data_IF_939082584958
#
_entry.id   IF_939082584958
#
_cell.length_a   1.000
_cell.length_b   1.000
_cell.length_c   1.000
_cell.angle_alpha   90.00
_cell.angle_beta   90.00
_cell.angle_gamma   90.00
#
_symmetry.space_group_name_H-M   'P 1'
#
loop_
_entity.id
_entity.type
_entity.pdbx_description
1 polymer ?
#
# COMPACT_ATOMS: atom_id res chain seq x y z
N UNK A 1 -0.56 11.15 -14.22
CA UNK A 1 -0.85 12.76 -14.26
C UNK A 1 -1.24 13.39 -13.24
N UNK A 2 -2.03 13.07 -12.26
CA UNK A 2 -2.49 13.55 -12.02
C UNK A 2 -1.93 14.61 -10.86
N UNK A 3 -1.26 14.04 -10.14
CA UNK A 3 0.00 14.64 -9.19
C UNK A 3 1.22 15.74 -9.99
N UNK A 4 1.03 15.83 -11.36
CA UNK A 4 1.72 16.77 -11.95
C UNK A 4 1.29 17.96 -12.14
N UNK A 5 -0.41 17.54 -12.73
CA UNK A 5 -1.25 18.67 -12.96
C UNK A 5 -1.86 19.57 -11.98
N UNK A 6 -1.85 18.83 -10.55
CA UNK A 6 -2.28 19.10 -9.58
C UNK A 6 -1.20 20.51 -9.22
N UNK A 7 0.19 19.79 -8.78
CA UNK A 7 1.17 20.90 -8.09
C UNK A 7 1.39 22.00 -9.25
N UNK A 8 0.94 21.89 -10.73
CA UNK A 8 0.73 23.41 -11.65
C UNK A 8 -0.29 23.93 -11.33
N UNK A 9 -1.37 23.33 -11.31
CA UNK A 9 -2.24 23.69 -10.31
C UNK A 9 -2.43 24.56 -9.55
N UNK A 10 -1.61 24.13 -8.38
CA UNK A 10 -1.72 24.68 -6.97
C UNK A 10 -0.54 25.96 -6.90
N UNK A 11 0.43 25.85 -7.87
CA UNK A 11 1.60 27.17 -8.21
C UNK A 11 0.92 28.13 -9.11
N UNK A 12 -0.87 28.10 -9.95
CA UNK A 12 -0.95 28.78 -10.96
C UNK A 12 -2.19 29.88 -9.98
N UNK A 13 -2.46 30.64 -10.83
CA UNK A 13 -3.80 31.81 -10.63
C UNK A 13 -4.89 31.06 -10.21
N UNK A 14 -5.74 30.45 -10.64
CA UNK A 14 -6.68 29.31 -10.60
C UNK A 14 -6.80 28.04 -9.95
N UNK A 15 -6.24 27.81 -8.56
CA UNK A 15 -6.53 26.89 -7.79
C UNK A 15 -7.86 25.54 -8.08
N UNK A 16 -7.61 24.33 -7.87
CA UNK A 16 -9.42 24.11 -7.74
C UNK A 16 -9.49 24.89 -5.80
N UNK A 17 -11.10 24.75 -5.71
CA UNK A 17 -10.88 24.83 -4.44
C UNK A 17 -10.96 23.67 -3.14
N UNK A 18 -11.20 22.37 -3.90
CA UNK A 18 -10.56 21.26 -3.00
C UNK A 18 -9.68 20.00 -4.42
N UNK A 19 -9.14 19.67 -3.27
CA UNK A 19 -8.39 18.54 -4.22
C UNK A 19 -8.00 17.58 -3.48
N UNK A 20 -7.78 16.06 -4.07
CA UNK A 20 -6.98 15.19 -3.44
C UNK A 20 -5.74 15.29 -3.16
N UNK A 21 -5.04 14.18 -1.98
CA UNK A 21 -4.45 14.53 -1.42
C UNK A 21 -3.90 13.42 -0.90
N UNK A 22 -2.48 12.73 -1.72
CA UNK A 22 -2.27 11.62 -1.26
C UNK A 22 -1.05 11.56 -0.07
N UNK A 23 -1.29 10.72 1.12
CA UNK A 23 0.00 10.31 2.09
C UNK A 23 1.53 10.85 1.34
N UNK A 24 1.65 10.31 0.72
CA UNK A 24 3.08 10.64 -0.50
C UNK A 24 3.57 11.79 -0.77
N UNK A 25 2.26 12.71 -1.17
CA UNK A 25 2.54 13.79 -1.23
C UNK A 25 2.19 15.47 -0.26
N UNK A 26 1.86 14.74 0.80
CA UNK A 26 1.30 15.50 2.25
C UNK A 26 2.92 16.16 3.03
N UNK A 27 3.68 15.83 2.77
CA UNK A 27 4.99 16.85 3.51
C UNK A 27 5.73 17.85 2.11
N UNK A 28 5.73 17.11 0.81
CA UNK A 28 5.68 18.48 -0.56
C UNK A 28 5.00 19.56 -0.21
N UNK A 29 3.13 19.28 -0.21
CA UNK A 29 2.51 19.85 -0.57
C UNK A 29 2.38 21.18 0.45
N UNK A 30 2.64 20.68 1.85
CA UNK A 30 2.32 21.41 3.02
C UNK A 30 3.21 22.35 3.72
N UNK A 31 5.07 21.44 3.18
CA UNK A 31 5.77 22.20 3.43
C UNK A 31 6.27 23.59 2.55
N UNK A 32 5.60 23.32 1.34
CA UNK A 32 5.61 24.22 0.79
C UNK A 32 4.50 25.74 0.61
N UNK A 33 3.33 25.49 1.62
CA UNK A 33 2.62 26.60 1.86
C UNK A 33 1.68 26.06 1.29
N UNK A 34 1.08 25.30 0.16
CA UNK A 34 -0.04 24.68 -0.79
C UNK A 34 -1.51 24.28 -0.38
N UNK A 35 -1.14 23.64 0.98
CA UNK A 35 -2.26 23.95 1.68
C UNK A 35 -2.81 24.43 2.76
N UNK A 36 -4.18 24.87 3.00
CA UNK A 36 -4.97 25.58 3.95
C UNK A 36 -4.83 24.37 5.32
N UNK A 37 -4.51 25.37 6.31
CA UNK A 37 -4.66 24.69 7.89
C UNK A 37 -6.53 24.80 8.31
N UNK A 38 -6.86 23.75 8.13
CA UNK A 38 -8.65 23.73 8.02
C UNK A 38 -8.20 23.63 10.09
N UNK A 39 -7.56 23.32 11.15
CA UNK A 39 -8.23 22.97 12.00
C UNK A 39 -9.03 24.26 12.90
N UNK A 40 -8.66 25.50 12.52
CA UNK A 40 -9.55 26.62 12.77
C UNK A 40 -10.61 27.11 12.36
N UNK A 41 -11.28 25.61 11.11
CA UNK A 41 -12.48 25.81 10.41
C UNK A 41 -13.50 24.71 11.16
N UNK A 42 -12.58 23.44 11.53
CA UNK A 42 -13.49 22.37 11.92
C UNK A 42 -14.56 22.31 12.71
N UNK A 43 -14.53 23.33 13.76
CA UNK A 43 -15.33 23.41 14.86
C UNK A 43 -16.66 24.11 13.91
N UNK A 44 -16.52 25.01 13.26
CA UNK A 44 -17.77 25.69 12.55
C UNK A 44 -18.30 25.13 11.58
N UNK A 45 -17.45 24.23 10.83
CA UNK A 45 -18.53 22.89 9.74
C UNK A 45 -19.08 21.61 10.71
N UNK A 46 -18.73 21.64 12.00
CA UNK A 46 -19.47 20.30 12.79
C UNK A 46 -18.27 19.40 12.70
N UNK A 47 -17.14 19.18 12.45
CA UNK A 47 -16.24 18.16 11.78
C UNK A 47 -15.39 18.13 13.26
N UNK A 48 -15.89 16.90 13.96
CA UNK A 48 -14.79 16.38 15.20
C UNK A 48 -13.68 15.87 14.49
N UNK A 49 -12.24 15.70 14.34
CA UNK A 49 -11.32 15.40 13.92
C UNK A 49 -11.40 13.53 14.53
N UNK A 50 -11.72 13.37 15.94
CA UNK A 50 -12.18 12.07 16.89
C UNK A 50 -12.93 11.12 15.75
N UNK A 51 -13.30 11.52 14.99
CA UNK A 51 -14.86 10.85 14.49
C UNK A 51 -13.60 10.11 13.53
N UNK A 52 -12.69 10.18 13.06
CA UNK A 52 -11.55 9.16 12.35
C UNK A 52 -10.77 8.39 13.08
N UNK A 53 -10.40 7.67 12.14
CA UNK A 53 -8.44 6.62 12.49
C UNK A 53 -7.66 7.67 12.97
N UNK A 54 -7.31 7.95 14.20
CA UNK A 54 -6.42 9.01 14.57
C UNK A 54 -4.82 8.62 13.79
N UNK A 55 -5.00 7.45 13.30
CA UNK A 55 -3.32 7.08 12.67
C UNK A 55 -3.40 7.78 11.49
N UNK A 56 -4.49 7.72 10.51
CA UNK A 56 -4.63 8.47 9.18
C UNK A 56 -5.14 9.95 9.28
N UNK A 57 -5.47 10.26 10.46
CA UNK A 57 -5.20 11.75 10.76
C UNK A 57 -4.25 12.57 11.06
N UNK A 58 -3.41 11.54 11.19
CA UNK A 58 -1.70 12.32 11.69
C UNK A 58 -1.11 12.30 10.48
N UNK A 59 -1.31 11.56 9.40
CA UNK A 59 -0.81 11.49 8.25
C UNK A 59 -1.14 13.04 7.87
N UNK A 60 -1.97 13.79 7.58
CA UNK A 60 -2.59 15.36 7.37
C UNK A 60 -1.84 16.55 8.54
N UNK A 61 -1.40 15.67 9.57
CA UNK A 61 -1.09 16.72 10.64
C UNK A 61 0.67 17.51 10.35
N UNK A 62 1.00 18.49 10.19
CA UNK A 62 2.58 19.05 10.50
C UNK A 62 2.05 20.28 11.13
N UNK A 63 2.94 20.00 12.92
CA UNK A 63 3.06 20.93 13.94
C UNK A 63 1.57 21.02 14.51
N UNK A 64 1.40 21.97 14.80
CA UNK A 64 0.05 21.74 15.49
C UNK A 64 -1.18 22.48 13.89
N UNK A 65 -1.06 22.32 13.15
CA UNK A 65 -1.63 22.26 11.62
C UNK A 65 -2.42 21.11 11.43
N UNK A 66 -4.17 21.25 11.22
CA UNK A 66 -4.39 20.06 10.31
C UNK A 66 -4.50 20.03 8.59
N UNK A 67 -3.52 19.66 7.80
CA UNK A 67 -3.69 20.62 6.30
C UNK A 67 -4.76 19.80 5.29
N UNK A 68 -5.51 18.29 6.15
CA UNK A 68 -6.55 17.62 5.03
C UNK A 68 -7.35 16.76 6.00
N UNK A 69 -8.35 16.25 5.39
CA UNK A 69 -9.18 15.18 6.22
C UNK A 69 -9.14 13.63 5.41
N UNK A 70 -8.84 12.79 6.65
CA UNK A 70 -8.84 11.13 5.66
C UNK A 70 -9.88 11.41 4.83
N UNK A 71 -10.10 10.88 4.11
CA UNK A 71 -11.51 10.21 3.17
C UNK A 71 -11.24 8.19 3.10
N UNK A 72 -10.25 8.07 3.32
CA UNK A 72 -10.29 6.28 3.13
C UNK A 72 -8.87 6.29 2.95
N UNK A 73 -8.10 4.53 3.28
CA UNK A 73 -7.27 3.77 2.94
C UNK A 73 -7.20 2.61 2.84
N UNK A 74 -6.46 2.08 2.24
CA UNK A 74 -6.22 0.79 2.14
C UNK A 74 -5.26 0.04 2.80
N UNK A 75 -5.02 -1.22 3.74
CA UNK A 75 -3.86 -1.87 4.27
C UNK A 75 -3.16 -2.48 2.51
N UNK A 76 -1.73 -3.11 2.38
CA UNK A 76 -1.81 -3.90 1.83
C UNK A 76 -1.83 -6.18 2.24
N UNK A 77 -2.41 -6.29 1.53
CA UNK A 77 -3.03 -7.51 2.69
C UNK A 77 -2.03 -8.96 1.29
N UNK A 78 -2.27 -10.32 0.87
CA UNK A 78 -2.42 -11.16 0.46
C UNK A 78 -3.95 -11.70 -0.34
N UNK A 79 -4.29 -11.76 -1.62
CA UNK A 79 -5.46 -12.58 -2.03
C UNK A 79 -5.28 -13.44 -2.36
N UNK A 80 -5.88 -14.87 -2.01
CA UNK A 80 -5.60 -15.86 -2.01
C UNK A 80 -6.83 -16.36 -3.31
N UNK A 81 -6.25 -17.73 -3.99
CA UNK A 81 -7.53 -18.37 -4.84
C UNK A 81 -7.94 -19.47 -4.17
N UNK A 82 -9.47 -19.51 -3.68
CA UNK A 82 -9.93 -20.50 -2.98
C UNK A 82 -9.69 -21.71 -3.73
N UNK A 83 -10.40 -21.63 -4.86
CA UNK A 83 -10.44 -22.92 -6.01
C UNK A 83 -9.49 -23.60 -6.15
N UNK A 84 -7.93 -22.55 -6.29
CA UNK A 84 -6.21 -23.69 -6.33
C UNK A 84 -6.03 -24.60 -5.14
N UNK A 85 -6.79 -23.59 -4.23
CA UNK A 85 -6.39 -24.21 -2.31
C UNK A 85 -7.19 -25.35 -2.59
N UNK A 86 -8.39 -25.08 -2.88
CA UNK A 86 -9.60 -26.67 -2.54
C UNK A 86 -9.02 -27.54 -3.46
N UNK A 87 -8.48 -27.44 -4.58
CA UNK A 87 -8.47 -28.62 -5.39
C UNK A 87 -7.05 -29.05 -4.47
N UNK A 88 -5.95 -28.19 -4.28
CA UNK A 88 -4.55 -28.57 -3.62
C UNK A 88 -5.20 -29.25 -2.41
N UNK A 89 -6.26 -29.34 -1.83
CA UNK A 89 -6.72 -29.87 -0.31
C UNK A 89 -5.72 -29.02 0.65
N UNK A 90 -5.41 -27.92 0.49
CA UNK A 90 -4.07 -26.93 1.45
C UNK A 90 -5.85 -26.05 2.13
N UNK A 91 -5.84 -25.99 3.44
CA UNK A 91 -6.32 -25.13 4.22
C UNK A 91 -6.27 -23.56 3.81
N UNK A 92 -7.13 -22.80 4.18
CA UNK A 92 -7.37 -21.10 3.86
C UNK A 92 -6.05 -20.71 4.49
N UNK A 93 -5.30 -19.80 4.04
CA UNK A 93 -4.43 -18.97 5.33
C UNK A 93 -4.94 -18.32 6.05
N UNK A 94 -4.92 -18.57 7.74
CA UNK A 94 -5.24 -16.91 8.86
C UNK A 94 -4.14 -16.14 8.81
N UNK A 95 -4.78 -14.69 9.53
CA UNK A 95 -3.44 -14.13 9.89
C UNK A 95 -2.67 -13.96 10.69
N UNK A 96 -2.30 -14.79 11.34
CA UNK A 96 -1.12 -15.45 11.95
C UNK A 96 -0.27 -16.40 11.16
N UNK A 97 -0.25 -16.61 10.00
CA UNK A 97 0.87 -17.49 9.46
C UNK A 97 1.69 -16.74 8.99
N UNK A 98 3.26 -17.21 8.44
CA UNK A 98 4.45 -16.94 8.84
C UNK A 98 4.83 -17.10 7.01
N UNK A 99 6.18 -16.82 7.23
CA UNK A 99 6.68 -16.86 5.62
C UNK A 99 6.84 -17.87 5.46
N UNK A 100 7.02 -19.00 6.10
CA UNK A 100 7.28 -20.36 6.00
C UNK A 100 5.89 -21.27 5.50
N UNK A 101 4.50 -21.18 6.08
CA UNK A 101 3.54 -21.29 5.73
C UNK A 101 3.24 -20.64 4.23
N UNK A 102 3.32 -19.23 4.09
CA UNK A 102 3.14 -18.72 2.50
C UNK A 102 4.58 -19.23 1.24
N UNK A 103 5.66 -19.72 1.90
CA UNK A 103 6.74 -20.53 1.00
C UNK A 103 6.36 -22.02 0.66
N UNK A 104 5.55 -22.95 2.08
CA UNK A 104 4.78 -23.66 1.56
C UNK A 104 3.74 -23.59 0.84
N UNK A 105 2.74 -23.22 0.95
CA UNK A 105 1.26 -23.31 0.24
C UNK A 105 2.08 -22.90 -1.74
N UNK A 106 2.65 -21.67 -1.49
CA UNK A 106 3.20 -20.74 -2.79
C UNK A 106 3.96 -22.71 -3.88
N UNK A 107 4.97 -23.45 -2.47
CA UNK A 107 5.47 -24.27 -3.61
C UNK A 107 4.32 -25.07 -4.05
N UNK A 108 3.78 -25.79 -3.30
CA UNK A 108 2.12 -26.58 -3.82
C UNK A 108 1.53 -26.04 -4.59
N UNK A 109 1.26 -24.90 -5.15
CA UNK A 109 0.64 -24.79 -5.88
C UNK A 109 1.42 -24.23 -7.19
N UNK A 110 2.39 -24.05 -7.30
CA UNK A 110 3.34 -24.10 -8.60
C UNK A 110 3.35 -25.36 -9.15
N UNK A 111 3.01 -25.04 -11.02
CA UNK A 111 2.48 -26.61 -11.39
C UNK A 111 2.36 -26.87 -12.51
N UNK A 112 2.96 -27.54 -13.16
CA UNK A 112 2.73 -27.58 -14.76
C UNK A 112 1.46 -28.60 -15.08
N UNK A 113 0.55 -28.12 -14.95
CA UNK A 113 -0.73 -28.48 -15.30
C UNK A 113 -1.09 -29.40 -16.68
N UNK A 114 -0.81 -29.45 -17.25
CA UNK A 114 -0.50 -30.03 -18.68
C UNK A 114 0.63 -31.16 -19.33
N UNK A 115 1.24 -31.23 -18.29
CA UNK A 115 2.21 -31.84 -18.43
C UNK A 115 3.46 -31.93 -19.75
N UNK A 116 3.75 -30.28 -20.33
CA UNK A 116 4.49 -30.12 -20.95
C UNK A 116 6.11 -29.71 -20.80
N UNK A 117 6.38 -29.84 -19.31
CA UNK A 117 7.60 -29.34 -18.99
C UNK A 117 7.75 -28.12 -18.37
N UNK A 118 6.32 -27.26 -18.58
CA UNK A 118 6.43 -25.73 -18.18
C UNK A 118 5.62 -25.23 -17.22
N UNK A 119 6.17 -24.48 -16.06
CA UNK A 119 5.10 -24.13 -15.23
C UNK A 119 3.96 -22.82 -15.94
N UNK A 120 2.60 -23.52 -15.58
CA UNK A 120 1.55 -22.75 -16.51
C UNK A 120 0.73 -22.01 -15.21
N UNK A 121 0.65 -22.90 -14.28
CA UNK A 121 -0.15 -22.33 -12.74
C UNK A 121 1.12 -21.69 -11.59
N UNK A 122 1.07 -20.73 -11.27
CA UNK A 122 2.23 -20.15 -9.92
C UNK A 122 1.28 -20.15 -8.68
N UNK A 123 2.47 -20.33 -7.75
CA UNK A 123 2.17 -20.24 -6.22
C UNK A 123 2.12 -18.35 -5.86
N UNK A 124 2.78 -17.65 -6.73
CA UNK A 124 3.29 -16.37 -6.02
C UNK A 124 3.45 -15.68 -7.37
N UNK A 125 3.25 -14.14 -7.27
CA UNK A 125 3.97 -13.44 -7.85
C UNK A 125 5.13 -12.75 -7.81
N UNK A 126 6.06 -12.33 -8.07
CA UNK A 126 6.63 -11.23 -7.36
C UNK A 126 6.32 -9.65 -8.50
N UNK A 127 6.19 -9.12 -7.50
CA UNK A 127 5.91 -7.49 -7.69
C UNK A 127 7.03 -6.33 -7.46
N UNK A 128 7.84 -5.97 -8.37
CA UNK A 128 9.00 -4.92 -8.35
C UNK A 128 8.09 -3.24 -7.50
N UNK A 129 7.27 -3.51 -7.51
CA UNK A 129 6.71 -1.84 -7.28
C UNK A 129 6.91 -2.11 -5.54
N UNK A 130 7.80 -0.84 -4.85
CA UNK A 130 7.57 -0.42 -3.48
C UNK A 130 6.41 -0.67 -2.74
N UNK A 131 5.22 -0.02 -2.86
CA UNK A 131 3.86 -0.12 -2.30
C UNK A 131 3.96 -1.52 -2.15
N UNK A 132 4.31 -2.46 -3.05
CA UNK A 132 3.76 -3.71 -2.68
C UNK A 132 4.95 -5.04 -1.99
N UNK A 133 6.13 -4.68 -2.13
CA UNK A 133 7.29 -5.53 -1.54
C UNK A 133 7.42 -4.63 0.14
N UNK A 134 6.98 -3.18 0.16
CA UNK A 134 7.82 -2.73 1.46
C UNK A 134 7.31 -3.59 2.29
N UNK A 135 5.37 -3.72 2.60
CA UNK A 135 5.33 -4.20 3.94
C UNK A 135 5.50 -5.72 4.17
N UNK A 136 6.35 -6.73 3.03
CA UNK A 136 7.40 -8.12 3.43
C UNK A 136 8.72 -7.56 3.90
N UNK A 137 9.24 -6.33 3.56
CA UNK A 137 10.55 -5.84 4.68
C UNK A 137 10.03 -5.70 6.06
N UNK A 138 8.93 -4.99 5.85
CA UNK A 138 8.17 -4.27 7.20
C UNK A 138 7.75 -6.18 8.37
N UNK A 139 7.14 -7.01 7.79
CA UNK A 139 6.54 -8.15 8.45
C UNK A 139 8.06 -9.09 8.70
N UNK A 140 9.35 -9.02 7.97
CA UNK A 140 10.55 -9.25 8.28
C UNK A 140 11.21 -9.02 9.09
N UNK A 141 10.86 -7.58 10.26
CA UNK A 141 11.28 -7.11 11.06
C UNK A 141 12.80 -6.31 10.07
N UNK A 142 12.44 -6.07 9.01
CA UNK A 142 13.55 -4.68 8.58
C UNK A 142 12.77 -4.01 8.43
N UNK A 143 13.27 -2.56 7.72
CA UNK A 143 13.14 -1.22 7.24
C UNK A 143 13.86 -0.88 6.00
N UNK A 144 13.43 0.41 5.43
CA UNK A 144 14.08 0.85 4.49
C UNK A 144 14.80 2.15 4.78
N UNK A 145 14.10 2.75 5.84
CA UNK A 145 14.78 4.39 6.34
C UNK A 145 14.70 3.72 8.00
N UNK A 146 15.42 4.89 8.90
CA UNK A 146 15.53 4.64 10.57
C UNK A 146 14.50 5.31 10.96
N UNK A 147 14.30 4.93 12.23
CA UNK A 147 12.92 5.79 12.29
C UNK A 147 12.83 7.15 12.64
N UNK A 148 13.65 8.02 12.77
CA UNK A 148 13.73 9.47 12.11
C UNK A 148 13.40 9.63 11.10
N UNK A 149 13.40 9.02 9.63
CA UNK A 149 13.24 9.17 8.23
C UNK A 149 14.40 9.83 8.22
N UNK A 150 15.13 10.23 8.52
CA UNK A 150 16.73 10.75 7.97
C UNK A 150 17.93 10.45 7.64
N UNK A 151 17.79 8.78 7.54
CA UNK A 151 19.36 8.16 7.60
C UNK A 151 18.66 6.48 6.91
N UNK A 152 19.57 5.84 6.21
CA UNK A 152 18.61 4.50 5.50
C UNK A 152 20.18 3.92 5.95
N UNK A 153 21.40 3.87 5.88
CA UNK A 153 22.42 3.25 6.98
C UNK A 153 21.98 2.77 8.09
N UNK A 154 22.51 1.63 8.21
CA UNK A 154 21.87 0.55 9.75
C UNK A 154 20.65 0.07 9.63
N UNK A 155 19.67 0.37 8.42
CA UNK A 155 18.10 0.14 8.43
C UNK A 155 18.25 -0.74 7.18
N UNK A 156 18.45 0.18 5.94
CA UNK A 156 17.78 -0.46 4.61
C UNK A 156 19.08 -1.86 4.49
N UNK A 157 20.18 -1.26 5.09
CA UNK A 157 21.32 -2.35 4.94
C UNK A 157 21.64 -3.16 6.33
N UNK A 158 20.14 -3.37 7.16
CA UNK A 158 20.58 -3.97 8.76
C UNK A 158 20.63 -5.74 7.73
N UNK A 159 20.88 -6.68 8.69
CA UNK A 159 20.78 -8.13 8.71
C UNK A 159 19.27 -8.54 8.18
N UNK A 160 18.22 -7.65 9.16
CA UNK A 160 16.58 -7.88 8.70
C UNK A 160 16.41 -7.79 7.89
N UNK A 161 16.79 -6.25 7.08
CA UNK A 161 16.39 -6.40 5.68
C UNK A 161 16.88 -6.53 4.42
N UNK A 162 18.22 -7.04 4.66
CA UNK A 162 18.88 -8.01 3.40
C UNK A 162 17.92 -9.52 3.69
N UNK A 163 17.84 -10.10 4.91
CA UNK A 163 17.20 -11.02 4.43
C UNK A 163 16.02 -10.66 4.08
N UNK A 164 15.04 -9.94 4.23
CA UNK A 164 14.30 -9.81 3.79
C UNK A 164 14.24 -9.31 2.12
N UNK A 165 15.04 -8.35 2.03
CA UNK A 165 15.05 -8.63 0.24
C UNK A 165 15.15 -9.75 -0.36
N UNK A 166 16.29 -10.17 0.38
CA UNK A 166 16.66 -11.91 -0.37
C UNK A 166 15.40 -12.94 -0.03
N UNK A 167 14.95 -13.11 0.46
CA UNK A 167 13.44 -13.80 0.78
C UNK A 167 12.46 -13.51 -0.32
N UNK A 168 12.33 -12.37 -0.37
CA UNK A 168 11.03 -11.47 -1.11
C UNK A 168 11.81 -11.35 -2.89
N UNK A 169 12.52 -11.20 -3.65
CA UNK A 169 13.52 -10.99 -4.70
C UNK A 169 13.56 -12.67 -4.81
N UNK A 170 14.22 -13.45 -4.24
CA UNK A 170 13.62 -15.01 -3.85
C UNK A 170 13.13 -15.59 -5.08
N UNK A 171 11.66 -15.28 -4.84
CA UNK A 171 10.09 -16.04 -5.32
C UNK A 171 10.24 -16.07 -6.98
N UNK A 172 11.70 -14.51 -7.68
CA UNK A 172 11.45 -14.23 -9.25
C UNK A 172 12.69 -15.58 -9.46
N UNK A 173 13.24 -15.27 -8.17
CA UNK A 173 15.18 -15.67 -8.57
C UNK A 173 16.01 -17.13 -8.60
N UNK A 174 15.18 -17.71 -7.68
CA UNK A 174 15.70 -18.93 -6.99
C UNK A 174 14.82 -19.62 -6.66
N UNK A 175 13.36 -19.55 -5.79
CA UNK A 175 12.59 -20.11 -5.83
C UNK A 175 11.59 -20.67 -6.67
N UNK A 176 11.52 -19.98 -8.04
CA UNK A 176 10.44 -20.48 -9.28
C UNK A 176 9.02 -20.22 -8.83
N UNK A 177 8.62 -19.21 -7.84
CA UNK A 177 7.16 -19.43 -6.98
C UNK A 177 6.33 -18.55 -7.98
N UNK A 178 7.25 -17.27 -9.33
CA UNK A 178 6.64 -16.62 -9.10
C UNK A 178 6.87 -16.24 -10.68
N UNK A 179 6.14 -16.15 -11.91
CA UNK A 179 6.57 -16.32 -13.21
C UNK A 179 7.32 -14.86 -13.08
N UNK A 180 7.72 -15.11 -14.73
CA UNK A 180 9.57 -13.99 -15.03
C UNK A 180 8.76 -12.65 -15.46
N UNK A 181 8.60 -11.79 -14.88
CA UNK A 181 8.23 -10.38 -15.06
C UNK A 181 9.19 -9.09 -15.28
N UNK A 182 9.52 -8.79 -16.34
CA UNK A 182 10.69 -8.19 -16.76
C UNK A 182 10.59 -6.83 -16.43
N UNK A 183 9.63 -6.43 -17.01
CA UNK A 183 8.65 -4.30 -16.93
C UNK A 183 7.87 -4.38 -15.53
N UNK A 184 8.70 -3.57 -14.49
CA UNK A 184 7.57 -3.06 -13.23
C UNK A 184 6.23 -2.55 -14.03
N UNK A 185 7.09 -2.01 -15.17
CA UNK A 185 5.37 -1.19 -15.22
C UNK A 185 4.27 -2.13 -16.13
N UNK A 186 4.36 -3.44 -17.02
CA UNK A 186 3.28 -4.35 -17.25
C UNK A 186 2.95 -5.19 -15.95
N UNK A 187 3.67 -5.55 -14.74
CA UNK A 187 3.81 -6.50 -13.60
C UNK A 187 2.30 -6.50 -13.26
N UNK A 188 1.42 -4.87 -12.87
CA UNK A 188 0.34 -5.07 -12.55
C UNK A 188 -0.84 -5.39 -13.55
N UNK A 189 -0.87 -5.12 -14.64
CA UNK A 189 -1.56 -6.20 -15.39
C UNK A 189 -1.51 -7.47 -15.67
N UNK A 190 0.05 -7.81 -15.74
CA UNK A 190 0.39 -9.07 -15.86
C UNK A 190 -0.20 -10.32 -14.69
N UNK A 191 -0.08 -9.46 -13.64
CA UNK A 191 -0.17 -10.79 -12.37
C UNK A 191 -1.66 -10.46 -11.68
N UNK A 192 -2.23 -8.82 -12.47
CA UNK A 192 -3.84 -9.55 -12.42
C UNK A 192 -4.62 -10.62 -13.14
N UNK A 193 -4.06 -10.03 -14.35
CA UNK A 193 -4.95 -11.49 -15.44
C UNK A 193 -4.60 -12.62 -14.83
N UNK A 194 -3.43 -13.05 -14.47
CA UNK A 194 -2.84 -14.41 -14.14
C UNK A 194 -3.90 -15.15 -12.59
N UNK A 195 -3.99 -13.89 -12.07
CA UNK A 195 -4.97 -13.85 -10.59
C UNK A 195 -6.29 -14.28 -11.48
N UNK A 196 -6.93 -13.65 -12.00
CA UNK A 196 -8.33 -13.39 -12.76
C UNK A 196 -8.44 -14.85 -13.50
N UNK A 197 -7.23 -15.42 -14.37
CA UNK A 197 -7.67 -16.39 -14.81
C UNK A 197 -7.58 -17.58 -14.38
N UNK A 198 -7.38 -17.50 -12.96
CA UNK A 198 -7.09 -18.89 -11.77
C UNK A 198 -5.76 -19.36 -12.05
N UNK A 199 -4.76 -19.08 -12.74
CA UNK A 199 -3.47 -19.58 -13.01
C UNK A 199 -1.92 -18.58 -11.71
N UNK A 200 -3.15 -17.93 -10.53
CA UNK A 200 -2.04 -17.40 -9.71
C UNK A 200 -2.72 -17.94 -8.42
N UNK A 201 -2.26 -18.43 -7.61
CA UNK A 201 -2.58 -19.06 -6.14
C UNK A 201 -2.54 -17.52 -5.00
N UNK A 202 -1.17 -16.88 -5.04
CA UNK A 202 -1.85 -15.93 -4.01
C UNK A 202 -0.85 -14.16 -4.80
N UNK A 203 -1.56 -13.36 -4.33
CA UNK A 203 -0.96 -12.04 -4.90
C UNK A 203 -1.14 -11.16 -4.15
N UNK A 204 -0.26 -10.53 -3.50
CA UNK A 204 0.38 -9.34 -2.85
C UNK A 204 -0.89 -8.36 -3.62
N UNK A 205 -1.67 -7.58 -3.03
CA UNK A 205 -2.89 -6.27 -3.51
C UNK A 205 -3.19 -5.08 -2.09
N UNK A 206 -3.63 -4.27 -2.81
CA UNK A 206 -4.80 -3.93 -1.88
C UNK A 206 -6.15 -3.63 -1.92
N UNK A 207 -7.39 -2.65 -1.70
CA UNK A 207 -8.57 -2.54 -1.82
C UNK A 207 -8.87 -1.85 -3.01
N UNK A 208 -7.61 -1.28 -3.38
CA UNK A 208 -8.20 -1.15 -5.08
C UNK A 208 -8.26 -2.28 -6.56
N UNK A 209 -7.93 -3.45 -6.01
CA UNK A 209 -8.65 -4.84 -6.48
C UNK A 209 -9.89 -4.97 -6.29
N UNK A 210 -10.60 -4.48 -4.93
CA UNK A 210 -11.53 -5.09 -5.41
C UNK A 210 -12.74 -4.88 -6.09
N UNK A 211 -12.95 -3.85 -6.77
CA UNK A 211 -13.74 -3.72 -8.22
C UNK A 211 -13.82 -4.42 -8.92
N UNK A 212 -12.43 -5.03 -9.46
CA UNK A 212 -12.48 -5.88 -10.54
C UNK A 212 -12.48 -7.68 -10.17
N UNK A 213 -12.20 -7.86 -8.82
CA UNK A 213 -12.45 -9.33 -8.79
C UNK A 213 -13.66 -9.56 -7.77
N UNK A 214 -14.95 -8.17 -7.68
CA UNK A 214 -15.88 -8.45 -7.71
C UNK A 214 -16.35 -8.92 -8.89
N UNK A 215 -16.24 -8.50 -10.14
CA UNK A 215 -16.67 -8.58 -11.11
C UNK A 215 -16.06 -10.15 -11.57
N UNK A 216 -15.34 -10.68 -11.49
CA UNK A 216 -14.77 -11.78 -11.56
C UNK A 216 -15.99 -13.20 -10.38
N UNK A 217 -15.87 -12.70 -9.31
CA UNK A 217 -16.99 -13.47 -8.59
C UNK A 217 -18.00 -13.52 -8.82
N UNK A 218 -18.69 -12.53 -9.02
CA UNK A 218 -20.14 -12.17 -9.70
C UNK A 218 -20.10 -13.04 -10.75
N UNK A 219 -19.30 -13.20 -11.68
CA UNK A 219 -19.33 -14.06 -13.09
C UNK A 219 -19.15 -15.32 -12.63
N UNK A 220 -19.04 -16.04 -11.53
CA UNK A 220 -18.88 -17.14 -11.44
C UNK A 220 -17.12 -17.88 -11.84
N UNK A 221 -16.22 -16.99 -12.26
CA UNK A 221 -14.69 -17.05 -12.43
C UNK A 221 -13.75 -17.21 -11.63
N UNK A 222 -14.18 -17.09 -10.19
CA UNK A 222 -12.92 -17.02 -9.48
C UNK A 222 -13.59 -16.67 -7.64
N UNK A 223 -12.93 -17.94 -7.03
CA UNK A 223 -13.32 -17.68 -5.65
C UNK A 223 -12.11 -16.79 -4.63
N UNK A 224 -12.35 -16.28 -3.93
CA UNK A 224 -11.05 -15.15 -3.30
C UNK A 224 -10.97 -14.94 -2.22
N UNK A 225 -10.57 -15.26 -1.35
CA UNK A 225 -10.28 -14.48 0.16
C UNK A 225 -9.14 -13.48 0.04
N UNK A 226 -8.93 -12.69 1.35
CA UNK A 226 -7.37 -12.02 1.47
C UNK A 226 -7.71 -12.33 3.01
N UNK A 227 -6.16 -11.95 3.13
CA UNK A 227 -5.31 -12.29 4.89
C UNK A 227 -4.21 -11.72 4.69
N UNK A 228 -3.88 -11.24 5.84
CA UNK A 228 -2.99 -10.45 6.03
C UNK A 228 -2.00 -10.67 5.47
N UNK A 229 -0.75 -9.49 4.97
CA UNK A 229 0.65 -9.89 4.80
C UNK A 229 1.30 -10.78 6.07
N UNK A 230 1.75 -12.34 5.80
CA UNK A 230 2.62 -13.50 6.79
C UNK A 230 3.51 -12.40 7.43
N UNK A 231 4.08 -12.72 8.56
CA UNK A 231 5.49 -12.15 8.97
C UNK A 231 6.70 -13.38 9.48
N UNK A 232 8.13 -13.07 9.11
CA UNK A 232 8.89 -13.79 9.83
C UNK A 232 8.12 -14.62 11.04
N UNK A 233 8.74 -15.92 11.42
CA UNK A 233 8.43 -15.98 12.83
C UNK A 233 9.33 -15.41 13.91
N UNK A 234 8.45 -15.25 14.53
CA UNK A 234 8.71 -13.75 16.00
C UNK A 234 8.97 -12.50 15.40
N UNK A 235 8.45 -11.96 14.18
CA UNK A 235 8.21 -10.87 13.75
C UNK A 235 7.03 -10.73 14.54
N UNK A 236 6.52 -9.48 14.47
CA UNK A 236 5.17 -8.89 15.16
C UNK A 236 4.71 -8.62 13.41
N UNK A 237 3.37 -9.14 12.95
CA UNK A 237 2.71 -8.79 12.17
C UNK A 237 2.64 -7.35 11.47
N UNK A 238 3.17 -7.09 10.50
CA UNK A 238 2.94 -5.47 9.99
C UNK A 238 2.37 -5.71 8.43
N UNK A 239 2.10 -4.29 7.85
CA UNK A 239 1.88 -3.57 6.54
C UNK A 239 1.47 -2.40 6.42
N UNK A 240 1.39 -2.43 5.42
CA UNK A 240 1.39 -0.54 5.03
C UNK A 240 0.39 0.15 4.95
N UNK A 241 -0.09 1.55 5.11
CA UNK A 241 -1.25 1.67 5.44
C UNK A 241 -1.15 2.97 4.08
N UNK A 242 -1.66 3.10 2.67
CA UNK A 242 -2.13 4.03 1.78
C UNK A 242 -3.23 5.00 2.80
N UNK A 243 -2.60 6.31 2.41
CA UNK A 243 -3.75 6.86 2.67
C UNK A 243 -4.09 7.93 1.88
N UNK A 244 -5.11 8.11 1.43
CA UNK A 244 -5.73 9.16 1.25
C UNK A 244 -6.34 10.24 1.52
N UNK A 245 -6.71 11.95 1.55
CA UNK A 245 -7.65 12.73 2.45
C UNK A 245 -7.69 13.51 1.36
N UNK A 246 -9.09 14.75 1.41
CA UNK A 246 -9.26 15.81 0.73
C UNK A 246 -8.58 17.15 1.23
N UNK A 247 -7.83 18.09 0.55
CA UNK A 247 -7.19 19.31 1.47
C UNK A 247 -7.69 20.32 0.58
N UNK A 248 -7.86 21.43 1.10
CA UNK A 248 -7.77 23.07 -0.12
C UNK A 248 -6.68 23.61 0.95
N UNK A 249 -6.48 24.26 -1.30
CA UNK A 249 -5.54 25.06 -1.77
C UNK A 249 -5.42 26.75 -0.45
N UNK A 250 -4.15 26.64 -0.17
CA UNK A 250 -3.98 28.01 0.88
C UNK A 250 -4.37 29.22 0.15
N UNK A 251 -4.16 29.50 -1.16
CA UNK A 251 -4.83 30.28 -1.56
C UNK A 251 -6.20 30.65 -2.20
N UNK A 252 -7.13 29.84 -2.08
CA UNK A 252 -8.91 29.98 -2.37
C UNK A 252 -9.11 30.93 -1.61
N UNK A 253 -9.92 31.81 -2.27
CA UNK A 253 -10.56 32.90 -2.21
C UNK A 253 -12.07 32.34 -1.37
N UNK A 254 -12.48 31.20 -1.34
CA UNK A 254 -13.31 30.82 -1.14
C UNK A 254 -13.27 29.68 0.27
N UNK A 255 -12.60 29.52 1.26
CA UNK A 255 -12.24 29.25 1.90
C UNK A 255 -13.07 28.32 2.63
N UNK A 256 -14.25 29.22 3.45
CA UNK A 256 -15.34 28.77 4.29
C UNK A 256 -16.13 27.13 3.54
N UNK A 257 -16.63 27.63 1.94
CA UNK A 257 -17.19 26.54 1.26
C UNK A 257 -16.64 25.67 1.23
N UNK A 258 -15.14 25.60 0.89
CA UNK A 258 -13.79 24.56 0.09
C UNK A 258 -13.81 23.78 1.57
N UNK A 259 -13.95 24.32 2.78
CA UNK A 259 -13.95 23.67 3.84
C UNK A 259 -14.59 22.50 4.06
N UNK A 260 -16.69 23.04 4.16
CA UNK A 260 -17.72 22.72 4.38
C UNK A 260 -18.01 21.50 3.10
N UNK A 261 -17.22 21.78 2.02
CA UNK A 261 -17.31 20.77 0.95
C UNK A 261 -16.03 19.42 1.24
N UNK A 262 -14.77 20.04 1.64
CA UNK A 262 -13.99 18.73 2.49
C UNK A 262 -15.02 18.44 3.64
N UNK A 263 -15.73 18.72 4.02
CA UNK A 263 -16.69 18.49 5.30
C UNK A 263 -17.24 17.20 4.71
N UNK A 264 -18.45 17.40 4.06
CA UNK A 264 -19.35 16.73 3.30
C UNK A 264 -18.53 15.24 2.54
N UNK A 265 -17.71 15.85 1.89
CA UNK A 265 -17.00 14.54 1.06
C UNK A 265 -16.25 13.51 2.40
N UNK A 266 -15.63 13.67 3.22
CA UNK A 266 -15.18 13.33 4.39
C UNK A 266 -16.45 12.48 5.65
N UNK A 267 -17.51 12.39 5.26
CA UNK A 267 -18.62 12.24 6.44
C UNK A 267 -18.58 10.83 5.83
N UNK A 268 -19.64 10.09 6.89
CA UNK A 268 -19.95 8.67 7.09
C UNK A 268 -20.70 8.34 5.58
N UNK A 269 -21.50 9.21 5.01
CA UNK A 269 -22.07 9.29 4.06
C UNK A 269 -21.32 8.71 2.79
N UNK A 270 -20.67 9.71 2.40
CA UNK A 270 -20.22 9.90 1.44
C UNK A 270 -18.65 8.61 1.78
N UNK A 271 -18.33 8.25 2.41
CA UNK A 271 -17.08 7.03 2.86
C UNK A 271 -18.27 5.86 3.07
N UNK A 272 -19.26 6.06 3.24
CA UNK A 272 -19.76 4.60 2.81
C UNK A 272 -20.15 4.34 1.23
N UNK A 273 -20.31 5.27 0.52
CA UNK A 273 -20.42 5.48 -1.00
C UNK A 273 -19.34 5.12 -1.48
N UNK A 274 -18.41 5.06 -1.36
CA UNK A 274 -17.00 4.92 -1.60
C UNK A 274 -16.42 3.34 -1.26
N UNK A 275 -16.75 2.97 -0.08
CA UNK A 275 -16.90 1.41 0.40
C UNK A 275 -17.79 0.83 -0.45
N UNK A 276 -19.19 0.81 -0.59
CA UNK A 276 -19.90 0.30 -1.15
C UNK A 276 -19.01 0.01 -2.73
N UNK A 277 -18.95 1.09 -3.49
CA UNK A 277 -18.08 1.06 -4.78
C UNK A 277 -16.52 0.48 -4.78
N UNK A 278 -16.05 -0.11 -3.72
CA UNK A 278 -15.09 -0.69 -3.04
C UNK A 278 -13.81 0.05 -3.42
N UNK A 279 -13.82 0.89 -3.14
CA UNK A 279 -12.48 2.19 -3.98
C UNK A 279 -11.63 1.94 -2.13
N UNK A 280 -12.29 1.84 -0.99
CA UNK A 280 -11.61 2.06 -0.16
C UNK A 280 -11.68 1.74 1.39
N UNK A 281 -11.54 1.24 2.24
CA UNK A 281 -12.14 1.21 3.32
C UNK A 281 -12.14 2.82 3.98
N UNK A 282 -13.26 3.09 4.78
CA UNK A 282 -13.35 4.29 5.11
C UNK A 282 -12.50 4.36 6.02
N UNK A 283 -12.22 6.34 6.46
CA UNK A 283 -11.41 6.55 7.40
C UNK A 283 -12.33 7.04 8.90
N UNK A 284 -13.64 6.82 8.24
CA UNK A 284 -14.54 7.62 9.56
C UNK A 284 -14.71 5.63 10.39
N UNK A 285 -14.20 5.37 11.80
CA UNK A 285 -13.53 4.45 12.07
C UNK A 285 -15.14 3.83 12.39
N UNK A 286 -16.28 4.63 12.71
CA UNK A 286 -17.67 3.87 12.91
C UNK A 286 -18.27 3.37 11.53
N UNK A 287 -17.71 3.81 10.62
CA UNK A 287 -18.15 3.39 8.86
C UNK A 287 -17.26 2.17 8.33
N UNK A 288 -16.14 2.40 8.84
CA UNK A 288 -15.13 1.54 8.29
C UNK A 288 -15.79 -0.06 9.00
N UNK A 289 -16.26 -0.08 9.99
CA UNK A 289 -16.86 -1.61 11.17
C UNK A 289 -18.12 -1.37 10.66
N UNK A 290 -18.82 -0.64 10.04
CA UNK A 290 -20.34 -0.64 9.67
C UNK A 290 -20.00 -1.71 8.15
N UNK A 291 -19.41 -0.95 7.27
CA UNK A 291 -18.75 -2.09 6.10
C UNK A 291 -18.39 -3.07 6.23
N UNK A 292 -17.44 -3.49 7.16
CA UNK A 292 -16.80 -4.40 7.29
C UNK A 292 -17.93 -5.72 8.09
N UNK A 293 -18.83 -5.37 9.08
CA UNK A 293 -20.19 -6.04 9.07
C UNK A 293 -21.25 -6.19 8.00
N UNK A 294 -21.20 -5.56 7.31
CA UNK A 294 -21.95 -5.80 5.90
C UNK A 294 -21.70 -6.60 5.02
N UNK A 295 -20.45 -6.97 4.96
CA UNK A 295 -19.33 -7.57 3.72
C UNK A 295 -19.86 -9.15 3.87
N UNK A 296 -20.69 -9.34 3.02
CA UNK A 296 -20.86 -11.07 2.79
C UNK A 296 -19.68 -11.94 2.27
N UNK A 297 -18.78 -11.25 1.33
CA UNK A 297 -18.26 -11.97 0.96
C UNK A 297 -16.43 -12.29 2.52
N UNK A 298 -16.71 -11.72 3.72
CA UNK A 298 -15.88 -11.08 4.25
C UNK A 298 -14.34 -10.37 3.58
N UNK A 299 -14.60 -9.85 2.81
CA UNK A 299 -13.28 -8.61 1.95
C UNK A 299 -13.32 -7.88 3.04
N UNK A 300 -14.05 -6.89 3.11
CA UNK A 300 -13.19 -5.63 3.51
C UNK A 300 -13.35 -6.21 5.79
N UNK A 301 -14.07 -7.02 5.72
CA UNK A 301 -13.51 -7.48 7.34
C UNK A 301 -11.83 -7.83 6.91
N UNK A 302 -11.33 -8.44 6.10
CA UNK A 302 -10.01 -9.17 6.30
C UNK A 302 -9.25 -7.74 6.24
N UNK A 303 -9.62 -6.96 5.40
CA UNK A 303 -8.71 -5.70 5.09
C UNK A 303 -8.71 -4.86 6.26
N UNK A 304 -9.74 -4.58 6.88
CA UNK A 304 -9.62 -4.03 8.53
C UNK A 304 -8.88 -4.45 9.35
N UNK A 305 -9.24 -6.20 9.76
CA UNK A 305 -8.13 -7.09 10.80
C UNK A 305 -6.46 -6.71 9.96
N UNK A 306 -6.57 -6.62 8.86
CA UNK A 306 -4.82 -6.13 8.49
C UNK A 306 -4.33 -4.79 8.74
N UNK A 307 -5.66 -4.27 8.73
CA UNK A 307 -5.12 -2.58 9.39
C UNK A 307 -4.59 -2.80 10.28
N UNK A 308 -5.28 -3.21 11.49
CA UNK A 308 -4.71 -3.64 12.92
C UNK A 308 -3.41 -3.54 13.20
N UNK A 309 -2.56 -4.31 12.28
CA UNK A 309 -0.88 -4.15 12.26
C UNK A 309 -0.34 -2.91 11.10
N UNK A 310 -1.44 -1.69 10.67
CA UNK A 310 -0.59 -1.03 9.63
C UNK A 310 -0.16 -0.12 10.20
N UNK A 311 0.63 0.45 9.44
CA UNK A 311 0.78 2.28 9.47
C UNK A 311 1.30 2.99 8.61
N UNK A 312 1.32 4.00 8.35
CA UNK A 312 1.48 5.27 7.28
C UNK A 312 2.65 4.28 6.74
N UNK A 313 2.63 4.61 5.37
CA UNK A 313 4.10 4.84 4.48
C UNK A 313 5.05 6.04 4.89
N UNK A 314 6.63 5.50 4.40
CA UNK A 314 7.13 6.59 4.55
C UNK A 314 6.92 7.71 4.43
N UNK A 315 6.51 7.74 2.65
CA UNK A 315 5.77 8.81 2.08
C UNK A 315 5.06 10.27 2.87
N UNK A 316 4.23 10.13 3.78
CA UNK A 316 3.37 10.76 5.21
C UNK A 316 4.53 11.35 5.65
N UNK A 317 5.57 11.37 5.90
CA UNK A 317 6.67 12.31 6.75
C UNK A 317 8.21 12.66 6.20
N UNK A 318 8.20 11.84 5.10
CA UNK A 318 9.37 12.30 4.62
C UNK A 318 9.42 13.01 2.99
N UNK A 319 9.45 13.77 3.30
CA UNK A 319 9.80 15.10 1.57
C UNK A 319 10.16 15.06 0.92
N UNK A 320 11.75 14.14 0.17
CA UNK A 320 12.43 13.76 -0.54
C UNK A 320 11.58 12.17 -1.25
N UNK A 321 10.53 11.81 -0.17
CA UNK A 321 10.06 10.59 -0.38
C UNK A 321 10.47 10.11 -1.79
N UNK A 322 9.76 10.83 -2.95
CA UNK A 322 9.57 10.17 -4.26
C UNK A 322 10.78 10.07 -4.73
N UNK A 323 11.97 10.64 -4.07
CA UNK A 323 13.31 10.40 -4.85
C UNK A 323 13.88 9.46 -3.96
N UNK A 324 13.72 8.99 -2.66
CA UNK A 324 13.93 7.89 -2.35
C UNK A 324 13.12 6.60 -2.71
N UNK A 325 12.15 6.95 -3.05
CA UNK A 325 11.45 5.63 -3.65
C UNK A 325 11.65 5.13 -5.36
N UNK A 326 12.53 6.20 -5.83
CA UNK A 326 13.23 5.89 -6.97
C UNK A 326 14.07 5.26 -6.79
N UNK A 327 15.30 5.54 -5.80
CA UNK A 327 16.01 5.09 -5.74
C UNK A 327 16.18 3.17 -4.98
N UNK A 328 15.11 3.33 -4.02
CA UNK A 328 14.73 1.90 -3.75
C UNK A 328 14.32 0.89 -4.98
N UNK A 329 13.18 1.77 -6.00
CA UNK A 329 13.05 1.02 -6.98
C UNK A 329 14.38 0.58 -7.55
N UNK A 330 14.96 1.42 -7.70
CA UNK A 330 16.93 0.71 -8.63
C UNK A 330 17.39 -0.51 -7.81
N UNK A 331 16.87 -0.37 -6.54
CA UNK A 331 17.60 -1.09 -5.47
C UNK A 331 17.16 -2.35 -5.69
N UNK A 332 15.88 -2.65 -6.03
CA UNK A 332 15.25 -4.00 -6.49
C UNK A 332 15.44 -4.26 -8.18
N UNK A 333 15.89 -3.87 -8.83
CA UNK A 333 16.18 -3.94 -10.13
C UNK A 333 17.50 -4.37 -10.54
N UNK A 334 18.99 -3.89 -9.44
CA UNK A 334 19.86 -4.16 -8.96
C UNK A 334 19.69 -5.90 -8.68
N UNK A 335 18.73 -5.94 -7.56
CA UNK A 335 18.57 -7.26 -7.40
C UNK A 335 18.30 -8.49 -8.07
N UNK A 336 17.39 -8.02 -8.79
CA UNK A 336 16.23 -9.39 -9.27
C UNK A 336 16.77 -9.27 -10.74
N UNK A 337 17.29 -8.21 -11.55
CA UNK A 337 17.18 -8.01 -12.76
C UNK A 337 18.75 -8.39 -13.03
N UNK A 338 20.16 -7.07 -12.74
CA UNK A 338 21.38 -7.32 -12.68
C UNK A 338 21.95 -8.09 -11.57
N UNK A 339 21.14 -9.00 -10.65
CA UNK A 339 21.56 -10.16 -9.84
C UNK A 339 22.79 -9.75 -8.85
N UNK A 340 22.42 -8.72 -8.52
CA UNK A 340 23.80 -8.49 -7.40
C UNK A 340 23.11 -8.76 -6.42
N UNK A 341 23.92 -9.12 -5.14
CA UNK A 341 24.04 -9.53 -4.00
C UNK A 341 22.94 -8.69 -3.13
N UNK A 342 22.08 -8.56 -2.35
CA UNK A 342 21.09 -7.94 -1.44
C UNK A 342 21.75 -7.37 -0.65
N UNK A 343 22.74 -7.79 -0.13
CA UNK A 343 23.70 -7.16 0.86
C UNK A 343 24.68 -6.01 0.57
N UNK A 344 25.07 -6.17 -0.72
CA UNK A 344 25.73 -5.41 -1.34
C UNK A 344 24.92 -4.26 -2.15
N UNK A 345 24.20 -4.48 -2.74
CA UNK A 345 23.05 -3.60 -3.39
C UNK A 345 22.64 -2.47 -2.36
N UNK A 346 21.65 -3.38 -1.46
CA UNK A 346 21.47 -2.45 -0.08
C UNK A 346 22.21 -0.97 0.51
N UNK A 347 23.66 -1.95 0.69
CA UNK A 347 24.66 -0.95 1.02
C UNK A 347 25.32 0.21 0.18
N UNK A 348 25.03 0.01 -0.97
CA UNK A 348 25.19 1.35 -1.73
C UNK A 348 23.88 2.07 -1.86
N UNK A 349 22.94 1.43 -1.48
CA UNK A 349 21.53 2.48 -1.69
C UNK A 349 21.53 3.22 -0.88
N UNK A 350 21.74 2.71 0.25
CA UNK A 350 21.81 2.89 1.79
C UNK A 350 22.19 3.83 1.93
N UNK A 351 23.85 4.56 1.66
CA UNK A 351 24.78 5.59 1.45
C UNK A 351 24.05 6.70 0.26
N UNK A 352 23.58 6.27 -0.69
CA UNK A 352 22.79 6.79 -1.78
C UNK A 352 21.41 8.04 -1.06
N UNK A 353 20.95 7.02 -0.34
CA UNK A 353 19.74 7.66 0.58
C UNK A 353 20.24 9.16 1.89
N UNK A 354 20.88 8.28 2.29
CA UNK A 354 21.89 8.99 3.48
C UNK A 354 22.02 10.87 2.67
N UNK A 355 22.84 10.43 1.25
CA UNK A 355 23.31 11.74 1.12
C UNK A 355 22.24 13.05 0.35
N UNK A 356 21.19 12.12 0.05
CA UNK A 356 19.88 12.60 -0.49
C UNK A 356 19.16 13.38 0.20
N UNK A 357 18.85 12.45 1.48
CA UNK A 357 18.28 12.68 3.22
C UNK A 357 19.04 14.06 3.78
N UNK A 358 20.03 14.10 3.95
CA UNK A 358 21.15 15.10 4.19
C UNK A 358 21.40 15.92 3.25
N UNK A 359 20.89 16.26 1.90
CA UNK A 359 20.78 17.63 1.01
C UNK A 359 19.38 18.40 1.04
N UNK A 360 18.31 17.90 1.77
CA UNK A 360 17.59 18.16 1.79
C UNK A 360 16.97 19.27 3.44
N UNK A 361 18.21 19.80 4.08
CA UNK A 361 18.26 19.82 5.18
C UNK A 361 18.22 21.68 4.70
#
# INVERSE_FOLDING_TARGET
MYRRELLTALAGDDPPDVFLLDDEDVPRVVDRGGALDLAPYLGRVGVDPARYDQTLVAVFRRGAGLYGLPRGYTPVVVAYNKDLLDRAAIPYPTDDWTWDDFLRVAKQLTRDTDGDGSIDQWGSAFDPRLALWLPWIWSGGGDVLCADGRRASGCLDSRATIEALRWYAGWSTSAGLAPRIHDARDAPGAIARLFASGRLGLMTTGHWAIPRLRASVAAGRLRVGFVAIPHRAGVAPATVLYVSGYAVPALTPRRKAAVELVADLTDSAAAMARAEAGMELPAVAAAARAVAEADTLGWDAAFLRAAAHGRPSWGARVGAWRDVADRLADLMDRIVITRVDPARAAGVTARELDRLLGATR
#
